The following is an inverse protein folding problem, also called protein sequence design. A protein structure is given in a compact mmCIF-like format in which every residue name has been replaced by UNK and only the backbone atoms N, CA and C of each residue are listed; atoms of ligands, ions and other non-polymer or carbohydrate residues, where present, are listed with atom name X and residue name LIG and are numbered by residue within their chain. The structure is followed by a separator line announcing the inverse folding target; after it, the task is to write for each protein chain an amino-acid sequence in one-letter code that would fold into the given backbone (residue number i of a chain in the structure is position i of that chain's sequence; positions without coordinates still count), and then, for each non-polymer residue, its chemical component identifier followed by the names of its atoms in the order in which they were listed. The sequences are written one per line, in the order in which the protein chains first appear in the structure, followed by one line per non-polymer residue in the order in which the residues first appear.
data_IF_055637520726
#
_entry.id   IF_055637520726
#
_cell.length_a   1.000
_cell.length_b   1.000
_cell.length_c   1.000
_cell.angle_alpha   90.00
_cell.angle_beta   90.00
_cell.angle_gamma   90.00
#
_symmetry.space_group_name_H-M   'P 1'
#
loop_
_entity.id
_entity.type
_entity.pdbx_description
1 polymer ?
#
# COMPACT_ATOMS: atom_id res chain seq x y z
N UNK A 1 12.41 4.07 -25.05
CA UNK A 1 12.18 4.28 -23.48
C UNK A 1 12.76 2.86 -22.96
N UNK A 2 13.61 2.53 -21.77
CA UNK A 2 14.43 1.62 -21.54
C UNK A 2 13.92 1.04 -20.00
N UNK A 3 12.99 -0.06 -20.65
CA UNK A 3 12.16 -0.84 -19.02
C UNK A 3 13.73 -1.04 -18.28
N UNK A 4 13.75 -1.07 -16.81
CA UNK A 4 14.97 -1.49 -16.17
C UNK A 4 14.08 -2.13 -15.55
N UNK A 5 14.21 -3.53 -15.87
CA UNK A 5 13.95 -4.22 -14.67
C UNK A 5 15.47 -4.66 -13.96
N UNK A 6 15.41 -4.49 -12.88
CA UNK A 6 16.54 -4.87 -11.69
C UNK A 6 16.54 -5.97 -11.17
N UNK A 7 16.76 -6.91 -11.70
CA UNK A 7 16.79 -8.72 -10.50
C UNK A 7 18.06 -8.12 -9.80
N UNK A 8 18.08 -8.12 -8.87
CA UNK A 8 19.36 -8.39 -7.61
C UNK A 8 19.18 -9.61 -7.18
N UNK A 9 20.64 -10.72 -7.49
CA UNK A 9 21.04 -11.55 -7.00
C UNK A 9 21.87 -10.93 -5.77
N UNK A 10 21.27 -12.34 -4.57
CA UNK A 10 21.61 -12.24 -3.17
C UNK A 10 23.32 -12.90 -3.37
N UNK A 11 24.12 -12.41 -2.97
CA UNK A 11 25.71 -13.31 -3.16
C UNK A 11 25.45 -12.88 -1.34
N UNK A 12 25.55 -14.80 -1.22
CA UNK A 12 26.32 -15.18 0.46
C UNK A 12 27.46 -15.06 0.24
N UNK A 13 28.58 -14.70 1.43
CA UNK A 13 29.47 -14.65 0.94
C UNK A 13 29.90 -15.11 2.63
N UNK A 14 30.27 -16.89 2.18
CA UNK A 14 31.06 -17.30 3.91
C UNK A 14 32.41 -16.72 3.80
N UNK A 15 32.66 -16.41 4.87
CA UNK A 15 34.38 -16.63 5.34
C UNK A 15 34.84 -17.33 6.21
N UNK A 16 35.42 -18.04 5.23
CA UNK A 16 36.61 -18.79 6.28
C UNK A 16 37.84 -18.46 6.39
N UNK A 17 38.24 -17.84 7.70
CA UNK A 17 39.03 -17.45 8.27
C UNK A 17 40.60 -18.81 8.44
N UNK A 18 41.55 -18.01 7.39
CA UNK A 18 42.85 -18.72 7.79
C UNK A 18 43.92 -17.69 8.19
N UNK A 19 44.67 -17.72 9.45
CA UNK A 19 45.45 -16.97 9.80
C UNK A 19 47.41 -17.21 9.13
N UNK A 20 47.76 -16.29 9.14
CA UNK A 20 49.15 -16.05 8.69
C UNK A 20 50.05 -14.85 8.41
N UNK A 21 50.99 -15.19 9.47
CA UNK A 21 51.92 -13.98 9.75
C UNK A 21 52.57 -13.13 8.58
N UNK A 22 53.09 -11.53 9.17
CA UNK A 22 54.19 -10.59 8.87
C UNK A 22 54.61 -10.08 7.91
N UNK A 23 54.50 -8.90 8.37
CA UNK A 23 55.88 -7.95 7.56
C UNK A 23 55.74 -6.53 7.75
N UNK A 24 56.17 -5.78 8.27
CA UNK A 24 56.08 -4.23 8.26
C UNK A 24 56.65 -4.00 7.12
N UNK A 25 56.05 -2.66 6.74
CA UNK A 25 56.48 -1.06 6.34
C UNK A 25 56.04 0.00 6.15
N UNK A 26 56.22 1.59 6.41
CA UNK A 26 55.15 2.60 6.72
C UNK A 26 55.17 3.35 5.34
N UNK A 27 53.42 3.33 5.44
CA UNK A 27 53.58 4.62 4.59
C UNK A 27 52.25 5.56 4.96
N UNK A 28 52.30 6.61 5.35
CA UNK A 28 51.02 7.48 5.50
C UNK A 28 50.39 7.60 4.42
N UNK A 29 48.86 6.99 3.90
CA UNK A 29 47.80 7.94 3.48
C UNK A 29 46.52 8.08 4.88
N UNK A 30 45.86 8.93 4.10
CA UNK A 30 44.82 9.93 5.07
C UNK A 30 43.96 8.90 5.23
N UNK A 31 43.25 8.96 6.36
CA UNK A 31 42.31 8.01 7.13
C UNK A 31 40.76 9.21 6.38
N UNK A 32 40.79 8.25 5.52
CA UNK A 32 39.15 8.54 5.54
C UNK A 32 38.62 8.06 6.24
N UNK A 33 37.50 8.48 7.01
CA UNK A 33 36.51 8.29 8.17
C UNK A 33 35.67 7.52 7.46
N UNK A 34 35.40 6.23 7.56
CA UNK A 34 34.34 5.34 6.76
C UNK A 34 33.52 5.81 8.05
N UNK A 35 32.18 6.79 8.12
CA UNK A 35 31.10 6.83 9.22
C UNK A 35 30.47 5.35 9.16
N UNK A 36 30.90 4.75 9.68
CA UNK A 36 29.68 3.35 9.60
C UNK A 36 28.86 4.50 10.66
N UNK A 37 27.89 4.62 9.96
CA UNK A 37 26.06 4.94 10.67
C UNK A 37 25.88 3.79 11.44
N UNK A 38 26.01 4.00 12.80
CA UNK A 38 25.55 2.77 13.91
C UNK A 38 24.08 2.63 13.63
N UNK A 39 23.86 1.53 13.02
CA UNK A 39 22.37 1.19 12.65
C UNK A 39 21.22 1.98 13.69
N UNK A 40 20.15 2.89 13.38
CA UNK A 40 19.50 3.37 13.62
C UNK A 40 18.60 2.74 14.81
N UNK A 41 18.76 2.77 16.24
CA UNK A 41 17.68 2.21 16.76
C UNK A 41 15.97 2.66 16.65
N UNK A 42 15.23 1.26 16.33
CA UNK A 42 13.73 1.89 16.11
C UNK A 42 12.85 1.93 17.74
N UNK A 43 12.54 3.24 16.70
CA UNK A 43 11.59 4.29 18.25
C UNK A 43 10.66 2.99 18.25
N UNK A 44 10.00 3.48 20.04
CA UNK A 44 8.91 2.97 20.24
C UNK A 44 7.71 3.64 19.73
N UNK A 45 6.78 2.71 19.66
CA UNK A 45 5.53 3.65 18.78
C UNK A 45 4.42 3.74 20.12
N UNK A 46 3.77 5.29 19.55
CA UNK A 46 2.78 5.51 20.43
C UNK A 46 1.23 5.45 19.18
N UNK A 47 0.30 4.90 20.21
CA UNK A 47 -0.79 4.86 19.28
C UNK A 47 -2.13 5.28 19.82
N UNK A 48 -2.76 6.40 18.89
CA UNK A 48 -3.66 6.94 19.39
C UNK A 48 -4.71 6.80 18.21
N UNK A 49 -6.18 6.53 18.78
CA UNK A 49 -7.30 6.55 17.78
C UNK A 49 -7.24 8.15 17.03
N UNK A 50 -7.91 8.56 15.89
CA UNK A 50 -8.05 9.75 15.28
C UNK A 50 -9.12 9.42 14.29
N UNK A 51 -9.86 10.63 14.53
CA UNK A 51 -11.50 10.67 13.60
C UNK A 51 -11.20 11.63 12.29
N UNK A 52 -11.27 11.33 11.39
CA UNK A 52 -11.83 12.34 9.99
C UNK A 52 -12.68 13.02 9.73
N UNK A 53 -13.23 13.98 9.73
CA UNK A 53 -14.56 14.12 9.44
C UNK A 53 -15.22 15.21 8.59
N UNK A 54 -15.99 14.96 7.74
CA UNK A 54 -16.61 15.62 6.85
C UNK A 54 -18.11 15.35 6.50
N UNK A 55 -19.23 16.65 7.31
CA UNK A 55 -20.40 16.10 7.28
C UNK A 55 -20.59 15.20 8.30
N UNK A 56 -21.58 14.15 7.06
CA UNK A 56 -22.03 13.11 8.23
C UNK A 56 -21.33 11.85 8.19
N UNK A 57 -19.91 12.09 7.30
CA UNK A 57 -18.77 11.18 7.27
C UNK A 57 -17.64 11.28 8.40
N UNK A 58 -17.81 10.34 8.88
CA UNK A 58 -16.96 9.92 10.29
C UNK A 58 -16.07 9.13 10.18
N UNK A 59 -14.49 9.35 10.20
CA UNK A 59 -13.50 8.07 9.68
C UNK A 59 -13.06 7.93 10.75
N UNK A 60 -12.69 6.72 11.22
CA UNK A 60 -11.86 6.32 12.06
C UNK A 60 -10.67 5.66 11.75
N UNK A 61 -9.70 5.86 12.43
CA UNK A 61 -8.58 5.17 12.24
C UNK A 61 -7.71 5.42 13.24
N UNK A 62 -6.28 4.57 13.14
CA UNK A 62 -4.97 4.65 14.30
C UNK A 62 -4.20 5.40 13.68
N UNK A 63 -3.42 6.42 14.49
CA UNK A 63 -2.28 7.26 14.00
C UNK A 63 -1.63 6.54 14.93
N UNK A 64 0.09 6.10 14.37
CA UNK A 64 1.14 5.05 14.96
C UNK A 64 2.08 6.61 14.87
N UNK A 65 2.50 6.59 16.04
CA UNK A 65 3.93 7.78 15.70
C UNK A 65 4.91 7.90 16.38
N UNK A 66 6.48 7.89 16.03
CA UNK A 66 7.34 6.84 16.98
C UNK A 66 7.47 8.56 18.03
N UNK A 67 7.45 7.46 19.46
CA UNK A 67 7.89 8.34 20.67
C UNK A 67 8.64 9.00 20.68
N UNK A 68 8.83 10.09 21.10
CA UNK A 68 9.75 10.99 21.58
C UNK A 68 10.70 11.61 20.50
N UNK A 69 10.07 11.35 19.14
CA UNK A 69 10.49 12.36 18.07
C UNK A 69 9.91 13.68 17.98
N UNK A 70 10.74 14.39 17.81
CA UNK A 70 10.25 15.99 17.81
C UNK A 70 10.09 16.32 16.41
N UNK A 71 9.77 17.51 16.12
CA UNK A 71 9.47 18.79 14.62
C UNK A 71 8.08 17.79 14.09
N UNK A 72 7.93 18.52 13.09
CA UNK A 72 7.08 18.21 11.22
C UNK A 72 7.84 16.46 10.89
N UNK A 73 7.14 15.59 10.85
CA UNK A 73 7.49 14.10 10.48
C UNK A 73 6.76 13.60 9.62
N UNK A 74 7.67 13.32 8.19
CA UNK A 74 6.89 12.54 6.90
C UNK A 74 6.03 11.65 7.55
N UNK A 75 5.10 11.98 6.93
CA UNK A 75 3.26 10.81 6.86
C UNK A 75 3.06 10.14 6.02
N UNK A 76 2.60 8.83 6.38
CA UNK A 76 1.44 7.82 5.43
C UNK A 76 0.31 7.91 5.81
N UNK A 77 -0.53 7.92 4.88
CA UNK A 77 -1.82 7.30 4.89
C UNK A 77 -1.60 5.89 4.08
N UNK A 78 -2.59 4.91 5.11
CA UNK A 78 -2.87 3.61 4.46
C UNK A 78 -3.87 3.13 4.47
N UNK A 79 -4.29 2.97 2.62
CA UNK A 79 -5.17 2.24 2.47
C UNK A 79 -5.92 0.97 2.18
N UNK A 80 -6.54 0.27 3.04
CA UNK A 80 -6.94 -1.55 3.38
C UNK A 80 -7.31 -1.77 1.94
N UNK A 81 -7.49 -3.03 1.84
CA UNK A 81 -8.30 -3.90 1.14
C UNK A 81 -9.43 -4.17 1.07
N UNK A 82 -9.91 -4.23 -0.06
CA UNK A 82 -11.17 -5.13 0.13
C UNK A 82 -12.01 -5.62 1.33
N UNK A 83 -13.43 -5.09 1.61
CA UNK A 83 -13.95 -6.11 2.88
C UNK A 83 -12.86 -6.43 4.43
N UNK A 84 -12.08 -5.10 4.28
CA UNK A 84 -10.83 -5.37 5.67
C UNK A 84 -11.35 -3.84 6.42
N UNK A 85 -10.20 -3.55 7.43
CA UNK A 85 -10.21 -2.31 8.08
C UNK A 85 -8.88 -1.92 8.25
N UNK A 86 -8.82 -0.88 8.84
CA UNK A 86 -7.49 -0.66 9.39
C UNK A 86 -6.61 -1.50 10.42
N UNK A 87 -6.84 -2.48 10.70
CA UNK A 87 -6.21 -3.67 11.28
C UNK A 87 -5.20 -4.55 10.13
N UNK A 88 -5.74 -4.41 9.27
CA UNK A 88 -5.08 -4.99 7.90
C UNK A 88 -3.65 -4.40 7.03
N UNK A 89 -3.97 -2.82 7.94
CA UNK A 89 -2.75 -2.18 7.40
C UNK A 89 -1.48 -1.45 8.81
N UNK A 90 -2.18 -2.08 9.64
CA UNK A 90 -1.88 -2.02 11.20
C UNK A 90 -0.60 -2.20 11.45
N UNK A 91 0.54 -4.05 10.78
CA UNK A 91 1.77 -3.78 10.60
C UNK A 91 2.92 -2.97 10.05
N UNK A 92 2.29 -2.76 9.14
CA UNK A 92 2.50 -2.01 7.93
C UNK A 92 2.88 -0.13 8.96
N UNK A 93 1.59 0.06 9.54
CA UNK A 93 1.61 1.34 10.01
C UNK A 93 2.96 1.14 11.48
N UNK A 94 2.76 0.27 12.14
CA UNK A 94 4.17 0.34 13.10
C UNK A 94 5.22 0.11 12.76
N UNK A 95 5.68 -0.53 11.56
CA UNK A 95 7.21 -1.09 11.28
C UNK A 95 7.52 1.08 10.35
N UNK A 96 6.74 1.53 10.14
CA UNK A 96 6.88 2.87 9.54
C UNK A 96 7.13 4.15 11.23
N UNK A 97 6.55 3.83 11.62
CA UNK A 97 6.57 4.64 12.78
C UNK A 97 8.04 4.35 14.01
N UNK A 98 7.76 2.76 13.58
CA UNK A 98 9.80 2.13 13.85
C UNK A 98 10.65 2.97 13.62
N UNK A 99 10.11 3.30 11.93
CA UNK A 99 11.54 4.00 11.40
C UNK A 99 11.05 6.21 11.66
N UNK A 100 10.34 6.28 12.09
CA UNK A 100 10.34 7.56 12.37
C UNK A 100 9.56 8.26 11.57
N UNK A 101 8.43 8.01 11.03
CA UNK A 101 7.47 8.12 9.95
C UNK A 101 5.88 8.24 10.96
N UNK A 102 5.13 9.34 11.03
CA UNK A 102 3.62 8.92 11.38
C UNK A 102 2.85 8.22 9.90
N UNK A 103 2.36 7.30 10.18
CA UNK A 103 1.33 6.45 9.73
C UNK A 103 0.09 6.05 10.23
N UNK A 104 -0.86 6.45 9.27
CA UNK A 104 -2.61 6.64 9.83
C UNK A 104 -2.82 5.44 9.28
N UNK A 105 -3.49 4.67 9.54
CA UNK A 105 -4.09 3.96 9.21
C UNK A 105 -6.04 3.44 9.32
N UNK A 106 -7.05 3.40 8.86
CA UNK A 106 -8.46 4.13 8.85
C UNK A 106 -9.30 2.82 8.40
N UNK A 107 -10.64 2.78 8.40
CA UNK A 107 -11.21 2.13 8.18
C UNK A 107 -12.12 2.95 6.68
N UNK A 108 -12.48 2.40 5.65
CA UNK A 108 -13.62 3.15 4.52
C UNK A 108 -14.96 3.09 5.58
N UNK A 109 -15.34 4.08 4.94
CA UNK A 109 -17.04 3.53 5.47
C UNK A 109 -17.90 2.63 4.74
N UNK A 110 -18.76 1.86 5.37
CA UNK A 110 -19.53 0.61 4.99
C UNK A 110 -18.39 -0.78 3.75
N UNK A 111 -17.46 -0.60 4.16
CA UNK A 111 -16.05 -1.59 3.66
C UNK A 111 -16.59 -3.27 4.05
N UNK A 112 -17.11 -3.20 5.88
CA UNK A 112 -17.02 -4.10 5.70
C UNK A 112 -17.66 -4.16 7.12
N UNK A 113 -19.16 -4.96 7.58
CA UNK A 113 -19.71 -5.04 9.04
C UNK A 113 -19.08 -4.23 10.15
N UNK A 114 -17.77 -4.60 10.44
CA UNK A 114 -16.49 -4.32 11.25
C UNK A 114 -16.01 -3.17 11.00
N UNK A 115 -16.08 -2.51 10.06
CA UNK A 115 -15.66 -1.00 9.98
C UNK A 115 -16.34 -0.01 11.49
N UNK A 116 -15.14 1.18 11.87
CA UNK A 116 -15.58 1.34 12.67
C UNK A 116 -16.28 3.01 12.13
N UNK A 117 -15.82 3.12 10.99
CA UNK A 117 -16.19 4.42 10.16
C UNK A 117 -17.68 4.72 10.55
N UNK A 118 -18.34 5.64 9.83
CA UNK A 118 -19.97 5.86 9.96
C UNK A 118 -20.09 7.38 8.55
N UNK A 119 -21.59 6.86 8.55
CA UNK A 119 -21.89 8.12 7.17
C UNK A 119 -22.32 7.08 5.93
N UNK A 120 -22.15 5.81 6.16
CA UNK A 120 -22.64 4.74 4.80
C UNK A 120 -22.42 3.38 4.83
N UNK A 121 -23.36 2.44 4.32
CA UNK A 121 -23.72 1.33 4.38
C UNK A 121 -22.51 0.47 3.78
N UNK A 122 -22.86 -0.64 3.63
CA UNK A 122 -21.97 -1.90 2.52
C UNK A 122 -22.92 -1.98 1.60
N UNK A 123 -24.10 -1.20 1.35
CA UNK A 123 -24.68 -1.30 -0.09
C UNK A 123 -24.42 0.02 -0.55
N UNK A 124 -24.17 1.01 0.23
CA UNK A 124 -24.05 2.28 -0.51
C UNK A 124 -22.19 2.50 -1.01
N UNK A 125 -20.98 1.47 -0.44
CA UNK A 125 -19.78 1.63 -0.15
C UNK A 125 -19.54 1.32 -1.90
N UNK A 126 -18.84 2.31 -2.17
CA UNK A 126 -18.23 2.46 -4.20
C UNK A 126 -16.90 2.41 -4.15
N UNK A 127 -15.95 2.28 -4.87
CA UNK A 127 -14.70 2.56 -5.27
C UNK A 127 -14.49 4.10 -5.10
N UNK A 128 -15.47 4.83 -5.66
CA UNK A 128 -15.82 6.30 -5.63
C UNK A 128 -16.03 6.88 -4.51
N UNK A 129 -16.54 6.13 -3.66
CA UNK A 129 -17.06 6.49 -2.19
C UNK A 129 -15.90 6.45 -1.35
N UNK A 130 -14.90 5.30 -1.56
CA UNK A 130 -13.96 5.24 -0.45
C UNK A 130 -12.71 6.19 -1.29
N UNK A 131 -12.59 6.47 -2.59
CA UNK A 131 -11.75 7.61 -2.75
C UNK A 131 -12.18 9.33 -1.58
N UNK A 132 -13.57 9.53 -1.81
CA UNK A 132 -13.95 10.55 -1.13
C UNK A 132 -13.36 10.60 0.59
N UNK A 133 -13.46 8.95 1.35
CA UNK A 133 -13.09 9.04 2.67
C UNK A 133 -11.72 8.72 2.41
N UNK A 134 -10.81 8.74 1.40
CA UNK A 134 -9.53 8.98 1.42
C UNK A 134 -9.23 10.44 1.08
N UNK A 135 -9.73 11.36 0.64
CA UNK A 135 -9.93 12.71 0.42
C UNK A 135 -10.19 13.03 1.67
N UNK A 136 -11.34 13.04 2.71
CA UNK A 136 -11.80 13.59 3.99
C UNK A 136 -10.41 13.09 4.95
N UNK A 137 -9.57 11.97 4.89
CA UNK A 137 -8.55 11.23 5.71
C UNK A 137 -7.00 12.55 5.05
N UNK A 138 -6.91 12.79 4.08
CA UNK A 138 -5.69 13.31 3.20
C UNK A 138 -5.67 15.18 4.31
N UNK A 139 -7.08 15.14 4.06
CA UNK A 139 -7.51 16.95 4.20
C UNK A 139 -7.00 16.83 6.21
N UNK A 140 -7.80 16.01 6.93
CA UNK A 140 -7.54 16.32 8.20
C UNK A 140 -5.56 15.52 8.57
N UNK A 141 -4.77 14.78 8.29
CA UNK A 141 -3.74 14.72 8.03
C UNK A 141 -2.75 15.71 8.34
N UNK A 142 -3.00 16.69 6.66
CA UNK A 142 -2.39 17.61 6.47
C UNK A 142 -2.18 18.69 7.36
N UNK A 143 -3.19 18.66 8.46
CA UNK A 143 -3.82 19.86 9.56
C UNK A 143 -3.08 19.70 10.82
N UNK A 144 -2.82 18.25 11.11
CA UNK A 144 -1.86 18.19 12.60
C UNK A 144 -0.49 18.44 12.13
N UNK A 145 -0.19 19.23 13.70
CA UNK A 145 1.10 19.88 13.78
C UNK A 145 2.34 19.12 13.88
N UNK A 146 2.19 18.23 14.43
CA UNK A 146 2.99 17.17 14.54
C UNK A 146 4.20 16.26 12.79
N UNK A 147 3.21 16.74 11.91
CA UNK A 147 3.25 16.54 10.16
C UNK A 147 3.63 17.63 9.39
N UNK A 148 5.06 17.14 8.61
CA UNK A 148 5.11 17.96 7.56
C UNK A 148 4.20 17.44 5.97
N UNK A 149 3.73 18.67 6.19
CA UNK A 149 2.58 18.86 4.62
C UNK A 149 3.23 18.70 3.37
N UNK A 150 4.46 18.62 3.19
CA UNK A 150 5.29 18.81 2.52
C UNK A 150 6.19 17.05 2.26
N UNK A 151 6.08 16.57 3.12
CA UNK A 151 6.40 14.90 3.16
C UNK A 151 5.10 13.90 3.20
N UNK A 152 4.02 14.52 2.75
CA UNK A 152 2.44 13.33 2.51
C UNK A 152 3.08 12.10 1.87
N UNK A 153 3.17 10.72 2.12
CA UNK A 153 2.76 9.53 1.15
C UNK A 153 1.97 8.81 1.56
N UNK A 154 1.21 8.38 0.43
CA UNK A 154 -0.17 7.21 0.30
C UNK A 154 0.49 5.95 0.27
N UNK A 155 -0.09 4.95 1.09
CA UNK A 155 0.42 3.38 0.53
C UNK A 155 -1.59 3.18 0.46
N UNK A 156 -1.42 1.97 -0.72
CA UNK A 156 -2.58 1.20 -0.67
C UNK A 156 -2.34 -0.27 -1.13
N UNK A 157 -3.30 -0.80 -0.79
CA UNK A 157 -3.15 -2.55 -1.33
C UNK A 157 -4.28 -2.71 -2.04
N UNK A 158 -4.37 -3.54 -2.51
CA UNK A 158 -5.48 -4.01 -3.32
C UNK A 158 -6.81 -3.18 -3.82
N UNK A 159 -7.71 -3.21 -3.71
CA UNK A 159 -8.70 -2.49 -3.69
C UNK A 159 -8.55 -0.96 -3.37
N UNK A 160 -7.76 -0.75 -1.94
CA UNK A 160 -7.01 0.26 -1.24
C UNK A 160 -6.01 0.66 -2.35
N UNK A 161 -5.44 0.09 -2.68
CA UNK A 161 -4.42 0.32 -4.28
C UNK A 161 -4.81 0.73 -5.40
N UNK A 162 -6.09 1.01 -5.75
CA UNK A 162 -7.04 1.13 -6.80
C UNK A 162 -7.36 2.53 -6.58
N UNK A 163 -7.99 2.82 -4.97
CA UNK A 163 -8.30 3.67 -4.69
C UNK A 163 -7.09 5.44 -4.28
N UNK A 164 -6.12 4.67 -3.96
CA UNK A 164 -5.24 5.85 -3.56
C UNK A 164 -4.22 5.99 -5.13
N UNK A 165 -4.48 5.29 -6.14
CA UNK A 165 -3.74 5.65 -7.62
C UNK A 165 -4.85 6.58 -7.70
N UNK A 166 -6.17 6.30 -8.38
CA UNK A 166 -7.34 7.39 -8.25
C UNK A 166 -7.28 8.87 -7.68
N UNK A 167 -7.24 9.00 -6.33
CA UNK A 167 -6.78 10.19 -5.59
C UNK A 167 -5.85 11.23 -5.97
N UNK A 168 -4.53 10.09 -5.48
CA UNK A 168 -3.24 10.85 -6.25
C UNK A 168 -3.24 11.78 -7.61
N UNK A 169 -3.95 10.99 -8.43
CA UNK A 169 -3.43 11.71 -9.58
C UNK A 169 -4.94 12.91 -9.33
N UNK A 170 -5.74 13.38 -8.46
CA UNK A 170 -6.37 14.30 -8.13
C UNK A 170 -5.34 15.32 -7.32
N UNK A 171 -4.79 14.60 -6.74
CA UNK A 171 -3.90 15.55 -5.38
C UNK A 171 -2.71 15.40 -5.64
N UNK A 172 -2.02 15.88 -6.73
CA UNK A 172 -0.57 15.33 -7.29
C UNK A 172 0.16 16.36 -6.22
N UNK A 173 0.07 17.49 -6.06
CA UNK A 173 0.87 18.67 -5.60
C UNK A 173 0.85 18.39 -3.95
N UNK A 174 -0.17 17.63 -3.22
CA UNK A 174 -0.06 17.32 -2.01
C UNK A 174 0.30 16.07 -1.26
N UNK A 175 0.69 15.33 -2.46
CA UNK A 175 1.10 13.57 -2.42
C UNK A 175 2.34 13.23 -2.95
N UNK A 176 3.24 13.64 -1.89
CA UNK A 176 4.95 13.52 -2.18
C UNK A 176 5.57 12.34 -3.04
N UNK A 177 4.46 11.60 -2.60
CA UNK A 177 5.45 9.78 -3.28
C UNK A 177 4.10 9.11 -2.94
N UNK A 178 3.91 7.57 -3.89
CA UNK A 178 2.70 6.95 -3.89
C UNK A 178 3.18 5.04 -3.66
N UNK A 179 2.87 4.30 -2.73
CA UNK A 179 3.29 3.03 -2.75
C UNK A 179 1.95 2.01 -2.97
N UNK A 180 2.37 0.81 -3.67
CA UNK A 180 1.09 0.44 -4.42
C UNK A 180 1.81 -0.91 -3.92
N UNK A 181 0.64 -1.94 -3.15
CA UNK A 181 0.85 -2.97 -2.80
C UNK A 181 -0.15 -3.83 -3.58
N UNK A 182 -0.18 -4.83 -4.57
CA UNK A 182 -0.66 -5.83 -5.69
C UNK A 182 -1.86 -4.46 -6.28
N UNK A 183 -2.23 -3.39 -6.37
CA UNK A 183 -3.08 -2.64 -6.75
C UNK A 183 -4.09 -3.65 -7.82
N UNK A 184 -5.50 -3.36 -7.65
CA UNK A 184 -6.70 -4.30 -7.86
C UNK A 184 -7.37 -3.47 -8.84
N UNK A 185 -6.36 -3.09 -10.05
CA UNK A 185 -6.93 -2.30 -11.15
C UNK A 185 -7.57 -2.90 -12.30
N UNK A 186 -7.91 -4.38 -11.95
CA UNK A 186 -8.50 -5.28 -12.51
C UNK A 186 -9.93 -5.20 -12.39
N UNK A 187 -10.32 -4.83 -11.08
CA UNK A 187 -11.92 -4.22 -10.64
C UNK A 187 -12.92 -4.31 -11.74
N UNK A 188 -12.95 -3.25 -12.49
CA UNK A 188 -13.62 -2.79 -13.50
C UNK A 188 -14.16 -4.37 -14.37
N UNK A 189 -12.99 -4.94 -15.08
CA UNK A 189 -12.96 -5.97 -15.93
C UNK A 189 -13.55 -7.21 -14.87
N UNK A 190 -13.24 -7.23 -13.87
CA UNK A 190 -13.98 -8.91 -12.87
C UNK A 190 -15.06 -8.43 -12.81
N UNK A 191 -15.71 -7.25 -12.18
CA UNK A 191 -17.33 -6.83 -12.01
C UNK A 191 -17.79 -6.94 -13.38
N UNK A 192 -17.55 -6.67 -14.47
CA UNK A 192 -18.03 -6.96 -15.93
C UNK A 192 -18.61 -8.15 -16.15
N UNK A 193 -17.27 -8.70 -16.36
CA UNK A 193 -17.24 -10.78 -16.12
C UNK A 193 -18.60 -11.18 -15.35
N UNK A 194 -18.79 -10.33 -14.65
CA UNK A 194 -19.70 -11.34 -13.28
C UNK A 194 -21.15 -11.15 -14.12
N UNK A 195 -21.14 -9.94 -14.15
CA UNK A 195 -22.38 -9.20 -14.63
C UNK A 195 -22.85 -9.76 -15.95
N UNK A 196 -21.79 -10.24 -16.30
CA UNK A 196 -22.40 -10.89 -18.06
C UNK A 196 -22.43 -11.64 -17.98
N UNK A 197 -21.94 -13.00 -16.66
CA UNK A 197 -22.38 -14.32 -16.88
C UNK A 197 -24.08 -14.37 -15.74
N UNK A 198 -24.23 -13.99 -14.64
CA UNK A 198 -25.30 -13.81 -13.98
C UNK A 198 -26.50 -13.35 -14.73
N UNK A 199 -26.32 -13.36 -15.93
CA UNK A 199 -27.59 -13.37 -17.18
C UNK A 199 -28.81 -12.76 -17.28
N UNK A 200 -28.67 -11.41 -16.25
CA UNK A 200 -29.93 -10.80 -16.23
C UNK A 200 -31.33 -11.58 -15.16
N UNK A 201 -30.84 -12.01 -14.47
CA UNK A 201 -31.63 -12.65 -13.26
C UNK A 201 -31.60 -11.58 -12.20
N UNK A 202 -32.47 -11.44 -11.28
CA UNK A 202 -32.40 -10.85 -10.04
C UNK A 202 -31.27 -10.71 -9.46
N UNK A 203 -30.77 -9.64 -8.82
CA UNK A 203 -29.76 -8.97 -7.82
C UNK A 203 -28.91 -9.31 -6.71
N UNK A 204 -29.83 -10.14 -6.28
CA UNK A 204 -30.00 -10.93 -4.68
C UNK A 204 -28.78 -12.18 -5.22
N UNK A 205 -28.82 -12.66 -6.54
CA UNK A 205 -28.25 -13.74 -7.10
C UNK A 205 -26.24 -13.66 -6.89
N UNK A 206 -26.32 -12.14 -6.26
CA UNK A 206 -24.83 -12.26 -6.78
C UNK A 206 -23.77 -12.63 -5.41
N UNK A 207 -24.54 -12.43 -4.36
CA UNK A 207 -24.02 -13.03 -2.69
C UNK A 207 -24.43 -14.87 -2.75
N UNK A 208 -24.01 -15.55 -3.30
CA UNK A 208 -24.74 -16.84 -3.85
C UNK A 208 -23.18 -17.70 -4.70
N UNK A 209 -22.26 -16.93 -5.10
CA UNK A 209 -21.27 -17.81 -5.63
C UNK A 209 -20.72 -18.19 -5.12
N UNK A 210 -20.98 -19.38 -3.95
CA UNK A 210 -19.94 -19.68 -3.32
C UNK A 210 -18.59 -20.62 -4.17
N UNK A 211 -17.54 -19.62 -4.74
CA UNK A 211 -16.72 -19.92 -4.85
C UNK A 211 -15.61 -18.68 -5.53
N UNK A 212 -14.90 -18.33 -4.23
CA UNK A 212 -13.84 -17.62 -3.84
C UNK A 212 -13.97 -16.22 -4.17
N UNK A 213 -14.90 -15.12 -4.74
CA UNK A 213 -15.24 -13.72 -4.87
C UNK A 213 -16.95 -13.45 -4.27
N UNK A 214 -17.39 -14.69 -3.70
CA UNK A 214 -18.97 -14.47 -3.53
C UNK A 214 -19.06 -14.02 -2.14
N UNK A 215 -17.76 -13.79 -1.66
CA UNK A 215 -17.46 -13.03 -0.01
C UNK A 215 -17.57 -11.40 -0.11
N UNK A 216 -16.75 -11.07 -1.51
CA UNK A 216 -16.68 -9.81 -1.55
C UNK A 216 -17.67 -8.71 -1.02
N UNK A 217 -19.18 -8.84 -0.94
CA UNK A 217 -20.34 -8.27 -0.87
C UNK A 217 -20.38 -7.18 -1.60
N UNK A 218 -20.05 -7.08 -2.93
CA UNK A 218 -20.32 -6.27 -4.04
C UNK A 218 -21.85 -6.34 -4.13
N UNK A 219 -22.31 -4.37 -3.18
CA UNK A 219 -23.56 -4.30 -3.56
C UNK A 219 -23.40 -3.92 -5.30
N UNK A 220 -25.10 -3.61 -5.58
CA UNK A 220 -25.34 -3.06 -7.11
C UNK A 220 -25.04 -2.00 -7.37
N UNK A 221 -24.64 -0.90 -6.13
CA UNK A 221 -24.00 0.55 -6.70
C UNK A 221 -22.72 0.09 -6.78
N UNK A 222 -21.99 -0.69 -5.97
CA UNK A 222 -20.60 -0.85 -6.35
C UNK A 222 -20.53 -1.27 -7.89
N UNK A 223 -20.95 -2.33 -8.21
CA UNK A 223 -21.17 -2.97 -9.68
C UNK A 223 -21.22 -1.95 -10.65
N UNK A 224 -21.82 -1.43 -10.59
CA UNK A 224 -22.60 0.05 -11.27
C UNK A 224 -21.79 1.08 -11.75
N UNK A 225 -21.04 1.50 -10.96
CA UNK A 225 -20.13 2.18 -10.46
C UNK A 225 -18.98 2.42 -11.21
N UNK A 226 -18.45 0.98 -11.35
CA UNK A 226 -17.52 0.31 -11.70
C UNK A 226 -17.35 -0.26 -13.16
N UNK A 227 -17.94 -0.76 -13.49
CA UNK A 227 -18.31 -2.08 -14.61
C UNK A 227 -17.91 -2.01 -16.13
N UNK A 228 -17.95 -0.60 -16.37
CA UNK A 228 -17.67 0.28 -17.64
C UNK A 228 -16.36 1.63 -17.15
N UNK A 229 -15.52 1.28 -16.15
CA UNK A 229 -14.73 2.48 -15.36
C UNK A 229 -13.23 1.87 -16.54
N UNK A 230 -12.52 2.57 -16.89
CA UNK A 230 -11.09 2.19 -17.93
C UNK A 230 -10.79 3.23 -16.88
N UNK A 231 -10.16 2.46 -15.71
CA UNK A 231 -8.84 2.45 -15.03
C UNK A 231 -7.26 3.36 -15.77
N UNK A 232 -6.74 2.46 -16.61
CA UNK A 232 -5.60 2.92 -17.31
C UNK A 232 -5.85 4.63 -18.40
N UNK A 233 -7.05 4.78 -18.36
CA UNK A 233 -7.67 6.40 -19.62
C UNK A 233 -7.27 7.38 -18.04
N UNK A 234 -7.33 7.12 -16.69
CA UNK A 234 -7.58 7.52 -15.47
C UNK A 234 -6.53 7.80 -14.55
N UNK A 235 -6.02 7.21 -14.51
CA UNK A 235 -4.10 7.13 -13.92
C UNK A 235 -2.80 7.47 -15.26
N UNK A 236 -2.16 8.10 -14.59
CA UNK A 236 -0.55 7.73 -14.85
C UNK A 236 -0.41 9.65 -15.47
N UNK A 237 -1.07 10.78 -14.75
CA UNK A 237 -0.47 12.22 -15.00
C UNK A 237 -0.19 12.56 -13.41
N UNK A 238 -0.18 11.82 -12.27
CA UNK A 238 0.81 12.11 -11.07
C UNK A 238 1.70 11.74 -11.52
N UNK A 239 2.82 12.98 -11.39
CA UNK A 239 4.01 13.57 -11.69
C UNK A 239 5.28 12.57 -10.91
N UNK A 240 4.77 13.13 -9.43
CA UNK A 240 5.99 12.33 -8.69
C UNK A 240 5.96 10.77 -8.54
N UNK A 241 7.04 10.43 -7.63
CA UNK A 241 7.73 8.62 -7.79
C UNK A 241 6.77 7.83 -7.32
N UNK A 242 6.56 6.77 -8.29
CA UNK A 242 5.38 5.76 -7.66
C UNK A 242 6.20 4.23 -7.61
N UNK A 243 6.56 3.57 -6.13
CA UNK A 243 6.97 2.08 -6.45
C UNK A 243 5.32 1.37 -6.78
N UNK A 244 5.01 0.12 -6.99
CA UNK A 244 4.09 -0.76 -7.16
C UNK A 244 5.36 -2.25 -6.48
N UNK A 245 4.65 -2.99 -5.50
CA UNK A 245 5.42 -3.82 -5.13
C UNK A 245 3.78 -5.31 -5.43
N UNK A 246 4.04 -6.29 -5.96
CA UNK A 246 3.36 -7.10 -6.39
C UNK A 246 3.67 -8.63 -6.31
N UNK A 247 3.23 -9.54 -6.05
CA UNK A 247 3.55 -10.88 -5.95
C UNK A 247 3.82 -11.38 -7.63
N UNK A 248 4.37 -12.56 -7.44
CA UNK A 248 4.70 -13.39 -8.98
C UNK A 248 3.86 -14.16 -9.19
N UNK A 249 2.75 -14.88 -7.99
CA UNK A 249 1.99 -16.20 -7.60
C UNK A 249 0.65 -15.46 -7.55
N UNK A 250 0.34 -14.08 -7.60
CA UNK A 250 -1.12 -13.59 -7.17
C UNK A 250 -2.01 -14.22 -8.23
N UNK A 251 -3.03 -15.26 -7.72
CA UNK A 251 -3.84 -15.46 -8.89
C UNK A 251 -5.47 -14.85 -8.62
N UNK A 252 -5.34 -13.50 -7.52
CA UNK A 252 -6.58 -12.59 -7.49
C UNK A 252 -6.04 -11.58 -8.00
N UNK A 253 -5.63 -10.88 -8.65
CA UNK A 253 -4.40 -9.76 -9.19
C UNK A 253 -3.60 -9.89 -9.51
N UNK A 254 -3.87 -10.55 -11.41
CA UNK A 254 -2.44 -10.65 -12.25
C UNK A 254 -1.37 -9.53 -12.08
N UNK A 255 -0.37 -9.99 -11.77
CA UNK A 255 0.80 -8.94 -11.97
C UNK A 255 0.95 -8.02 -13.10
N UNK A 256 0.40 -8.82 -14.49
CA UNK A 256 0.15 -7.94 -15.48
C UNK A 256 -0.37 -6.51 -15.49
N UNK A 257 -1.23 -6.15 -14.39
CA UNK A 257 -2.42 -4.90 -14.22
C UNK A 257 -0.87 -3.98 -13.59
N UNK A 258 -0.64 -4.56 -13.02
CA UNK A 258 0.87 -3.36 -12.45
C UNK A 258 1.56 -3.36 -13.02
N UNK A 259 2.04 -4.57 -14.18
CA UNK A 259 3.09 -4.04 -15.53
C UNK A 259 2.54 -2.93 -16.53
N UNK A 260 0.98 -2.92 -16.28
CA UNK A 260 0.74 -2.03 -17.08
C UNK A 260 0.75 -0.84 -16.74
N UNK A 261 -0.02 -0.31 -15.37
CA UNK A 261 0.36 0.77 -14.52
C UNK A 261 1.40 1.39 -14.73
N UNK A 262 2.37 0.79 -14.30
CA UNK A 262 4.07 1.23 -14.33
C UNK A 262 4.34 1.56 -15.80
N UNK A 263 3.99 1.59 -17.13
CA UNK A 263 3.93 2.12 -18.29
C UNK A 263 3.49 3.82 -18.14
N UNK A 264 2.32 3.94 -17.52
CA UNK A 264 1.57 4.85 -17.50
C UNK A 264 2.07 6.43 -16.91
N UNK A 265 2.91 5.91 -15.38
CA UNK A 265 3.51 6.81 -14.63
C UNK A 265 4.94 7.64 -15.08
N UNK A 266 5.22 8.80 -15.26
CA UNK A 266 6.00 9.49 -15.67
C UNK A 266 7.50 8.91 -14.92
N UNK A 267 7.13 8.22 -13.60
CA UNK A 267 8.20 7.92 -12.93
C UNK A 267 7.59 6.96 -11.77
N UNK A 268 7.22 5.67 -12.50
CA UNK A 268 6.98 4.23 -11.60
C UNK A 268 8.26 2.87 -11.73
N UNK A 269 8.15 2.71 -10.69
CA UNK A 269 8.81 1.39 -10.72
C UNK A 269 8.33 0.34 -9.97
N UNK A 270 8.74 -1.06 -10.73
CA UNK A 270 7.32 -2.39 -10.44
C UNK A 270 8.50 -3.17 -10.04
N UNK A 271 8.52 -3.43 -8.45
CA UNK A 271 8.93 -4.49 -7.91
C UNK A 271 8.41 -6.07 -7.62
N UNK A 272 8.65 -6.89 -8.78
CA UNK A 272 8.03 -8.60 -8.99
C UNK A 272 8.64 -9.07 -7.77
N UNK A 273 7.37 -9.50 -6.46
CA UNK A 273 8.19 -10.39 -5.05
C UNK A 273 8.02 -11.83 -5.86
N UNK A 274 9.13 -12.47 -5.45
CA UNK A 274 8.98 -13.48 -6.10
C UNK A 274 8.44 -14.64 -5.08
N UNK A 275 7.53 -15.75 -6.17
CA UNK A 275 6.47 -16.62 -5.22
C UNK A 275 5.86 -16.08 -4.32
N UNK A 276 5.14 -14.87 -4.07
CA UNK A 276 4.26 -14.62 -3.34
C UNK A 276 2.91 -14.64 -4.08
N UNK A 277 2.41 -14.69 -3.83
CA UNK A 277 0.35 -14.81 -3.59
C UNK A 277 0.17 -12.94 -3.37
N UNK A 278 -1.28 -12.88 -3.25
CA UNK A 278 -1.96 -11.94 -3.01
C UNK A 278 -1.79 -11.49 -1.15
N UNK A 279 -1.71 -10.03 -0.94
CA UNK A 279 -1.00 -10.07 0.09
C UNK A 279 0.22 -10.47 0.72
N UNK A 280 0.68 -10.57 -0.22
CA UNK A 280 2.38 -11.29 -0.05
C UNK A 280 2.29 -12.47 0.85
N UNK A 281 1.86 -13.21 0.72
CA UNK A 281 1.41 -14.45 1.14
C UNK A 281 2.41 -15.97 0.28
N UNK A 282 3.35 -16.95 1.16
CA UNK A 282 3.45 -17.64 0.20
C UNK A 282 1.83 -18.43 -0.46
N UNK A 283 2.25 -18.56 -1.55
CA UNK A 283 0.93 -19.47 -2.23
C UNK A 283 0.98 -20.82 -2.06
N UNK A 284 0.26 -21.38 -1.52
CA UNK A 284 -0.53 -22.78 -1.07
C UNK A 284 -1.96 -22.70 -1.57
N UNK A 285 -2.08 -23.75 -2.42
CA UNK A 285 -3.57 -23.60 -3.37
C UNK A 285 -4.58 -24.06 -2.25
N UNK A 286 -5.13 -23.63 -1.06
CA UNK A 286 -6.15 -23.30 -0.37
C UNK A 286 -5.74 -21.98 0.33
N UNK A 287 -4.96 -21.17 -0.17
CA UNK A 287 -4.91 -19.47 0.99
C UNK A 287 -5.77 -18.51 0.67
N UNK A 288 -7.02 -18.85 1.52
CA UNK A 288 -7.70 -17.38 1.80
C UNK A 288 -7.18 -17.43 2.87
N UNK A 289 -5.89 -17.87 3.59
CA UNK A 289 -5.75 -17.26 5.15
C UNK A 289 -4.49 -16.22 5.67
N UNK A 290 -4.97 -15.25 5.41
CA UNK A 290 -4.61 -13.94 5.78
C UNK A 290 -4.05 -13.12 4.87
N UNK A 291 -4.98 -12.30 4.55
CA UNK A 291 -5.18 -10.88 3.83
C UNK A 291 -4.41 -9.84 4.91
N UNK A 292 -4.13 -10.61 5.88
CA UNK A 292 -3.32 -9.43 7.34
C UNK A 292 -2.07 -9.92 7.29
N UNK A 293 -0.93 -9.29 7.15
CA UNK A 293 0.45 -9.81 7.07
C UNK A 293 1.05 -10.80 6.42
N UNK A 294 1.54 -10.33 5.36
CA UNK A 294 2.34 -11.30 4.54
C UNK A 294 3.37 -11.71 4.83
N UNK A 295 3.64 -13.02 4.95
CA UNK A 295 4.78 -14.40 4.90
C UNK A 295 6.25 -13.43 4.17
N UNK A 296 6.00 -12.62 3.35
CA UNK A 296 7.16 -12.09 2.48
C UNK A 296 7.43 -10.23 3.26
N UNK A 297 6.77 -10.05 3.94
CA UNK A 297 6.69 -8.21 4.62
C UNK A 297 8.20 -8.14 5.01
N UNK A 298 9.21 -9.16 5.19
CA UNK A 298 10.46 -8.76 5.32
C UNK A 298 11.43 -8.36 4.58
N UNK A 299 10.65 -8.84 3.26
CA UNK A 299 10.90 -8.58 1.67
C UNK A 299 10.35 -7.37 1.33
N UNK A 300 8.97 -7.12 1.61
CA UNK A 300 8.61 -5.61 1.10
C UNK A 300 9.31 -4.34 1.59
N UNK A 301 9.18 -4.73 3.17
CA UNK A 301 9.43 -3.33 3.49
C UNK A 301 11.13 -2.45 3.04
N UNK A 302 11.62 -3.19 3.21
CA UNK A 302 12.97 -3.01 2.41
C UNK A 302 12.89 -1.81 1.12
N UNK A 303 11.73 -2.39 0.25
CA UNK A 303 11.77 -1.51 -0.72
C UNK A 303 10.80 0.06 -0.27
N UNK A 304 10.11 -0.26 0.49
CA UNK A 304 9.16 0.78 0.91
C UNK A 304 9.95 1.90 1.82
N UNK A 305 10.82 1.54 2.20
CA UNK A 305 11.30 2.15 3.53
C UNK A 305 13.18 3.16 2.45
N UNK A 306 13.25 2.18 1.32
CA UNK A 306 14.08 2.53 0.26
C UNK A 306 13.62 4.00 -0.33
N UNK A 307 12.67 3.78 -0.91
CA UNK A 307 11.66 4.67 -1.86
C UNK A 307 11.13 6.09 -1.01
N UNK A 308 11.45 5.66 0.45
CA UNK A 308 10.72 6.54 1.16
C UNK A 308 12.03 7.88 1.48
N UNK A 309 13.20 7.13 1.83
CA UNK A 309 14.48 7.65 2.14
C UNK A 309 15.30 8.68 1.08
N UNK A 310 14.45 8.14 -0.22
CA UNK A 310 14.65 8.84 -1.65
C UNK A 310 14.10 10.05 -1.66
N UNK A 311 13.19 10.03 -0.84
CA UNK A 311 12.45 11.43 -1.31
C UNK A 311 12.55 13.01 -0.21
#
# INVERSE_FOLDING_TARGET
MKIIIKTFAAMLCCSVAMTSMSSCTTKNTEDTENSEEEPQTAYKTVIEELHCTSGDIDIYGLLYAPEGKEGPLPAIVLSHSSSLTHAAMAPYAQYLAEQGYVAYCFDFCGACEESRSKGRTTEEMTVFTEMEDLEVVLAKIRTLDNIDPGKLFVLGSSQGGLVTALVAEKHAADIKGMILFYPAFNIPELVSKFSSISGGGDSGSLGNLSGGFGSMGMSEAFVDSIKDYDVYANIGTYPNDVIILHGTNDFIVDIKYSEQAVKKYPSAVLYPIQGASHGFNNANLYGMASLVGGEKDDVVMPYVFRFLAEQ
#
